data_IF_097964786343
#
_entry.id   IF_097964786343
#
_cell.length_a   1.000
_cell.length_b   1.000
_cell.length_c   1.000
_cell.angle_alpha   90.00
_cell.angle_beta   90.00
_cell.angle_gamma   90.00
#
_symmetry.space_group_name_H-M   'P 1'
#
loop_
_entity.id
_entity.type
_entity.pdbx_description
1 polymer ?
#
# COMPACT_ATOMS: atom_id res chain seq x y z
N UNK A 1 -6.84 -11.97 -33.37
CA UNK A 1 -5.96 -11.08 -33.23
C UNK A 1 -5.79 -11.22 -31.79
N UNK A 2 -6.21 -12.60 -30.85
CA UNK A 2 -6.69 -12.69 -29.59
C UNK A 2 -5.82 -13.81 -29.29
N UNK A 3 -4.59 -14.03 -29.35
CA UNK A 3 -3.43 -15.57 -29.26
C UNK A 3 -2.41 -14.69 -28.48
N UNK A 4 -2.54 -13.39 -28.23
CA UNK A 4 -1.39 -13.29 -27.06
C UNK A 4 -1.28 -13.07 -25.82
N UNK A 5 -2.67 -12.80 -25.24
CA UNK A 5 -2.76 -12.46 -23.91
C UNK A 5 -2.76 -13.61 -23.02
N UNK A 6 -3.23 -14.66 -23.53
CA UNK A 6 -3.35 -15.87 -22.81
C UNK A 6 -1.80 -16.77 -22.99
N UNK A 7 -1.15 -16.41 -23.30
CA UNK A 7 0.62 -17.08 -23.36
C UNK A 7 1.25 -16.51 -21.72
N UNK A 8 1.01 -15.25 -21.50
CA UNK A 8 1.48 -14.51 -20.54
C UNK A 8 1.01 -15.12 -19.55
N UNK A 9 -0.34 -15.21 -18.89
CA UNK A 9 -0.66 -15.84 -17.53
C UNK A 9 -0.56 -16.74 -17.56
N UNK A 10 -0.71 -18.16 -18.54
CA UNK A 10 -0.08 -19.61 -18.42
C UNK A 10 1.48 -19.66 -17.65
N UNK A 11 2.40 -18.45 -17.98
CA UNK A 11 3.65 -18.66 -17.82
C UNK A 11 3.65 -18.13 -16.72
N UNK A 12 2.97 -16.94 -16.11
CA UNK A 12 2.98 -17.30 -14.66
C UNK A 12 2.45 -17.94 -13.45
N UNK A 13 1.76 -18.93 -14.03
CA UNK A 13 1.12 -20.02 -12.65
C UNK A 13 2.08 -21.02 -13.17
N UNK A 14 2.59 -21.37 -14.09
CA UNK A 14 3.96 -22.56 -14.51
C UNK A 14 4.87 -21.72 -13.55
N UNK A 15 5.50 -20.79 -13.40
CA UNK A 15 6.53 -20.24 -12.24
C UNK A 15 5.85 -20.28 -11.00
N UNK A 16 4.69 -19.99 -10.65
CA UNK A 16 4.32 -20.16 -9.53
C UNK A 16 4.66 -21.75 -9.23
N UNK A 17 4.58 -22.58 -9.85
CA UNK A 17 4.23 -23.90 -9.33
C UNK A 17 5.60 -24.46 -9.67
N UNK A 18 6.75 -23.84 -10.53
CA UNK A 18 8.08 -24.47 -10.52
C UNK A 18 8.95 -23.63 -9.53
N UNK A 19 8.55 -22.57 -8.66
CA UNK A 19 9.13 -22.04 -8.05
C UNK A 19 8.55 -22.76 -6.63
N UNK A 20 7.63 -23.34 -6.62
CA UNK A 20 7.19 -24.40 -5.10
C UNK A 20 7.67 -25.83 -4.85
N UNK A 21 8.50 -25.98 -6.73
CA UNK A 21 9.00 -27.26 -6.84
C UNK A 21 10.72 -26.89 -6.60
N UNK A 22 11.01 -26.06 -7.42
CA UNK A 22 12.53 -25.53 -6.78
C UNK A 22 12.82 -25.13 -5.61
N UNK A 23 12.26 -24.89 -4.56
CA UNK A 23 12.35 -24.54 -3.28
C UNK A 23 12.87 -25.55 -2.76
N UNK A 24 12.58 -27.02 -3.08
CA UNK A 24 12.91 -28.05 -2.10
C UNK A 24 14.93 -28.63 -2.07
N UNK A 25 15.40 -27.96 -3.49
CA UNK A 25 16.89 -28.85 -3.65
C UNK A 25 17.83 -27.26 -3.31
N UNK A 26 17.89 -26.11 -4.05
CA UNK A 26 19.34 -25.95 -3.57
C UNK A 26 19.41 -24.69 -2.23
N UNK A 27 20.19 -25.55 -1.53
CA UNK A 27 20.64 -25.32 -0.34
C UNK A 27 21.42 -23.55 -0.58
N UNK A 28 20.64 -22.50 -0.60
CA UNK A 28 21.00 -20.93 -0.91
C UNK A 28 22.04 -20.89 0.29
N UNK A 29 22.81 -20.59 -0.17
CA UNK A 29 24.52 -20.64 1.05
C UNK A 29 24.11 -18.66 1.55
N UNK A 30 23.80 -18.80 3.01
CA UNK A 30 23.67 -17.65 3.90
C UNK A 30 24.02 -17.47 4.26
N UNK A 31 24.94 -16.13 3.44
CA UNK A 31 25.85 -15.17 3.59
C UNK A 31 25.32 -14.14 4.09
N UNK A 32 26.16 -14.08 5.98
CA UNK A 32 25.75 -13.07 6.65
C UNK A 32 25.24 -11.67 5.87
N UNK A 33 23.80 -11.45 6.99
CA UNK A 33 23.71 -9.60 6.29
C UNK A 33 23.02 -9.90 5.28
N UNK A 34 21.63 -10.16 5.27
CA UNK A 34 20.76 -9.99 4.03
C UNK A 34 19.40 -9.37 4.42
N UNK A 35 19.59 -7.82 3.85
CA UNK A 35 18.02 -7.21 4.06
C UNK A 35 17.75 -7.27 2.67
N UNK A 36 16.30 -6.62 2.53
CA UNK A 36 15.88 -6.12 1.64
C UNK A 36 15.29 -4.68 0.95
N UNK A 37 15.35 -4.68 -0.47
CA UNK A 37 14.93 -3.14 -0.88
C UNK A 37 13.91 -3.07 -1.54
N UNK A 38 13.01 -2.40 -1.19
CA UNK A 38 11.69 -2.26 -2.64
C UNK A 38 12.03 -1.24 -3.62
N UNK A 39 12.25 -1.61 -4.79
CA UNK A 39 11.81 -1.04 -6.07
C UNK A 39 11.17 -0.07 -6.24
N UNK A 40 11.01 0.89 -6.80
CA UNK A 40 10.32 2.25 -7.43
C UNK A 40 9.13 1.34 -7.82
N UNK A 41 8.93 0.33 -8.79
CA UNK A 41 8.27 -0.39 -9.20
C UNK A 41 7.05 -1.65 -8.18
N UNK A 42 7.55 -1.49 -6.92
CA UNK A 42 7.38 -1.98 -5.95
C UNK A 42 7.62 -3.52 -5.39
N UNK A 43 8.62 -3.46 -7.04
CA UNK A 43 9.65 -5.03 -6.32
C UNK A 43 10.78 -4.94 -5.40
N UNK A 44 10.46 -5.64 -4.07
CA UNK A 44 11.09 -6.22 -3.46
C UNK A 44 12.62 -6.57 -3.63
N UNK A 45 13.42 -6.59 -3.55
CA UNK A 45 14.92 -7.02 -4.26
C UNK A 45 15.62 -7.47 -3.03
N UNK A 46 16.91 -8.50 -3.07
CA UNK A 46 17.63 -8.80 -2.09
C UNK A 46 18.87 -7.68 -1.97
N UNK A 47 19.25 -6.87 -1.07
CA UNK A 47 19.96 -5.71 -0.86
C UNK A 47 21.56 -6.02 -1.50
N UNK A 48 21.78 -5.74 -1.73
CA UNK A 48 23.73 -6.07 -2.88
C UNK A 48 24.03 -4.28 -2.41
N UNK A 49 25.53 -4.56 -1.68
CA UNK A 49 26.45 -3.41 -1.53
C UNK A 49 26.78 -2.81 -2.77
N UNK A 50 27.64 -4.04 -3.80
CA UNK A 50 28.16 -3.69 -5.30
C UNK A 50 27.00 -2.39 -6.00
N UNK A 51 25.86 -2.38 -5.86
CA UNK A 51 24.63 -1.79 -6.36
C UNK A 51 24.73 -0.26 -5.86
N UNK A 52 25.28 0.04 -4.37
CA UNK A 52 26.02 1.61 -4.12
C UNK A 52 26.90 1.65 -4.55
N UNK A 53 28.24 0.83 -4.38
CA UNK A 53 29.54 0.75 -5.26
C UNK A 53 29.46 1.57 -6.49
N UNK A 54 28.91 0.78 -7.39
CA UNK A 54 28.89 1.20 -8.83
C UNK A 54 28.08 2.23 -8.98
N UNK A 55 27.05 3.21 -8.18
CA UNK A 55 26.54 4.27 -8.33
C UNK A 55 26.91 5.37 -7.96
N UNK A 56 28.15 5.14 -6.92
CA UNK A 56 28.70 6.47 -6.74
C UNK A 56 30.05 6.51 -7.35
N UNK A 57 30.83 5.31 -7.40
CA UNK A 57 31.80 5.09 -8.89
C UNK A 57 31.33 5.59 -10.00
N UNK A 58 30.25 5.61 -10.72
CA UNK A 58 29.54 6.00 -11.89
C UNK A 58 29.26 7.90 -11.49
N UNK A 59 29.27 8.13 -10.75
CA UNK A 59 29.33 10.11 -9.80
C UNK A 59 30.49 10.45 -10.08
N UNK A 60 31.44 9.85 -9.01
CA UNK A 60 32.95 10.11 -9.15
C UNK A 60 33.56 10.15 -10.41
N UNK A 61 33.23 8.95 -11.41
CA UNK A 61 33.99 8.78 -13.05
C UNK A 61 33.00 10.75 -13.89
N UNK A 62 31.83 10.39 -13.59
CA UNK A 62 31.17 11.66 -14.25
C UNK A 62 31.56 13.50 -13.89
N UNK A 63 32.06 13.20 -12.22
CA UNK A 63 32.38 14.49 -11.88
C UNK A 63 33.93 14.82 -12.20
N UNK A 64 34.70 13.94 -12.44
CA UNK A 64 35.96 13.43 -12.78
C UNK A 64 36.23 13.77 -14.14
N UNK A 65 35.21 13.27 -14.63
CA UNK A 65 35.22 13.57 -16.39
C UNK A 65 36.33 12.16 -17.02
N UNK A 66 36.10 10.99 -16.09
CA UNK A 66 36.78 9.78 -16.38
C UNK A 66 36.31 8.75 -17.06
N UNK A 67 36.82 8.64 -18.63
CA UNK A 67 36.20 7.72 -19.17
C UNK A 67 35.85 6.44 -18.80
N UNK A 68 34.96 5.35 -19.67
CA UNK A 68 34.69 4.18 -18.42
C UNK A 68 35.60 3.09 -18.56
N UNK A 69 36.37 2.95 -19.70
CA UNK A 69 37.06 2.21 -20.40
C UNK A 69 38.58 2.48 -19.16
N UNK A 70 39.29 3.89 -19.02
CA UNK A 70 39.90 4.36 -18.09
C UNK A 70 39.91 3.81 -16.45
N UNK A 71 41.30 3.54 -15.93
CA UNK A 71 41.24 2.83 -14.78
C UNK A 71 40.88 3.86 -13.77
N UNK A 72 40.26 3.87 -12.72
CA UNK A 72 40.06 4.47 -11.47
C UNK A 72 41.11 4.63 -10.85
N UNK A 73 41.80 5.94 -10.57
CA UNK A 73 42.46 6.27 -9.68
C UNK A 73 42.27 5.16 -8.20
N UNK A 74 43.62 5.17 -7.88
CA UNK A 74 43.67 4.28 -6.09
C UNK A 74 42.38 5.06 -5.37
N UNK A 75 42.83 5.88 -4.92
CA UNK A 75 42.20 7.68 -3.85
C UNK A 75 40.77 7.30 -3.90
N UNK A 76 40.67 7.71 -5.05
CA UNK A 76 39.31 7.73 -5.44
C UNK A 76 38.42 6.33 -5.15
N UNK A 77 38.77 4.48 -5.99
CA UNK A 77 38.61 3.52 -5.38
C UNK A 77 38.35 3.41 -3.91
N UNK A 78 39.00 4.06 -3.09
CA UNK A 78 39.25 3.64 -1.74
C UNK A 78 38.61 4.89 -0.92
N UNK A 79 38.24 5.92 -1.82
CA UNK A 79 36.96 7.30 -0.89
C UNK A 79 35.44 6.62 -1.46
N UNK A 80 35.35 5.79 -2.56
CA UNK A 80 34.01 4.78 -2.88
C UNK A 80 33.66 4.26 -2.00
N UNK A 81 34.67 3.24 -1.66
CA UNK A 81 34.55 2.30 -0.94
C UNK A 81 34.36 2.41 0.68
N UNK A 82 34.76 3.47 1.18
CA UNK A 82 34.41 3.94 2.54
C UNK A 82 33.37 4.45 2.67
N UNK A 83 33.14 5.50 1.72
CA UNK A 83 31.51 6.41 1.64
C UNK A 83 30.41 4.61 1.33
N UNK A 84 30.68 3.83 0.23
CA UNK A 84 29.83 2.73 0.16
C UNK A 84 29.46 1.83 2.06
N UNK A 85 31.21 2.08 2.12
CA UNK A 85 30.67 1.05 3.88
C UNK A 85 29.57 1.88 5.00
N UNK A 86 29.97 3.77 4.74
CA UNK A 86 29.53 4.16 5.67
C UNK A 86 27.72 4.20 5.43
N UNK A 87 27.30 4.31 4.14
CA UNK A 87 25.81 3.84 3.52
C UNK A 87 25.41 2.58 4.03
N UNK A 88 26.05 1.59 4.00
CA UNK A 88 25.62 0.22 4.14
C UNK A 88 25.52 0.15 5.77
N UNK A 89 25.90 0.60 6.78
CA UNK A 89 26.08 0.41 8.40
C UNK A 89 24.66 1.69 8.24
N UNK A 90 24.81 2.51 7.75
CA UNK A 90 23.85 3.26 8.35
C UNK A 90 22.10 2.92 7.68
N UNK A 91 21.88 2.07 6.67
CA UNK A 91 21.26 0.99 6.07
C UNK A 91 20.77 -0.38 7.06
N UNK A 92 22.05 -1.05 7.75
CA UNK A 92 21.60 -2.04 8.66
C UNK A 92 21.34 -1.33 10.01
N UNK A 93 21.34 -0.19 10.54
CA UNK A 93 20.78 -0.12 11.56
C UNK A 93 19.02 0.90 11.15
N UNK A 94 18.75 1.16 10.45
CA UNK A 94 17.82 1.52 9.84
C UNK A 94 16.86 -0.17 9.34
N UNK A 95 17.36 -1.16 8.73
CA UNK A 95 17.12 -2.23 8.66
C UNK A 95 16.60 -3.50 10.16
N UNK A 96 17.24 -3.30 11.37
CA UNK A 96 17.48 -3.36 12.55
C UNK A 96 16.00 -3.08 12.91
N UNK A 97 15.88 -1.74 12.98
CA UNK A 97 14.36 -0.76 13.47
C UNK A 97 13.19 -1.10 12.76
N UNK A 98 12.99 -2.37 11.77
CA UNK A 98 12.06 -3.29 11.16
C UNK A 98 11.40 -1.79 10.01
N UNK A 99 11.90 -1.02 9.53
CA UNK A 99 11.89 0.04 8.38
C UNK A 99 11.96 -0.35 7.06
N UNK A 100 11.21 -0.56 6.47
CA UNK A 100 11.30 -0.43 4.71
C UNK A 100 12.05 -0.04 3.97
N UNK A 101 13.37 -0.72 3.53
CA UNK A 101 14.22 0.45 2.92
C UNK A 101 13.64 0.30 1.31
N UNK A 102 13.21 1.41 0.74
CA UNK A 102 13.46 1.77 0.15
C UNK A 102 14.01 1.97 -1.42
N UNK A 103 14.40 2.24 -2.81
CA UNK A 103 15.82 2.61 -3.33
C UNK A 103 16.14 4.09 -3.24
N UNK A 104 14.75 5.10 -2.90
CA UNK A 104 14.75 6.72 -2.59
C UNK A 104 15.67 6.80 -1.49
N UNK A 105 15.25 6.12 -0.67
CA UNK A 105 15.77 6.46 0.80
C UNK A 105 17.00 5.87 0.99
N UNK A 106 17.93 4.90 0.12
CA UNK A 106 18.88 4.80 0.07
C UNK A 106 19.72 5.89 -1.22
N UNK A 107 19.04 6.31 -2.00
CA UNK A 107 19.72 7.40 -2.72
C UNK A 107 19.97 8.27 -1.83
N UNK A 108 18.98 8.66 -1.43
CA UNK A 108 18.84 10.21 -0.47
C UNK A 108 19.98 9.81 1.50
N UNK A 109 20.39 8.78 1.16
CA UNK A 109 21.62 8.40 2.42
C UNK A 109 22.55 9.09 1.40
N UNK A 110 22.84 7.72 0.23
CA UNK A 110 24.38 8.44 -0.66
C UNK A 110 24.75 9.81 -0.40
N UNK A 111 23.11 10.48 -1.37
CA UNK A 111 23.37 12.13 -1.20
C UNK A 111 24.13 12.80 0.01
N UNK A 112 23.37 12.46 1.38
CA UNK A 112 23.69 13.14 2.23
C UNK A 112 25.47 12.09 2.82
N UNK A 113 25.56 11.25 2.85
CA UNK A 113 26.30 10.71 3.06
C UNK A 113 28.09 11.51 2.21
N UNK A 114 27.79 11.65 1.16
CA UNK A 114 28.63 12.10 0.18
C UNK A 114 28.93 14.13 0.64
N UNK A 115 28.08 14.53 0.81
CA UNK A 115 28.04 15.58 1.57
C UNK A 115 28.85 15.94 2.53
N UNK A 116 28.56 14.68 3.49
CA UNK A 116 28.88 14.39 4.90
C UNK A 116 30.32 14.21 5.03
N UNK A 117 31.00 13.54 3.74
CA UNK A 117 32.37 13.77 3.53
C UNK A 117 33.31 14.67 2.42
N UNK A 118 32.69 15.53 2.67
CA UNK A 118 33.14 16.82 2.21
C UNK A 118 33.10 16.65 0.12
N UNK A 119 32.75 16.00 -0.28
CA UNK A 119 32.28 15.43 -1.98
C UNK A 119 31.02 16.29 -2.63
N UNK A 120 30.85 17.78 -2.13
CA UNK A 120 29.73 18.39 -2.71
C UNK A 120 30.01 18.30 -4.01
N UNK A 121 30.61 18.44 -5.15
CA UNK A 121 30.87 18.37 -6.41
C UNK A 121 30.25 17.10 -6.90
N UNK A 122 30.67 16.05 -6.22
CA UNK A 122 30.13 14.86 -6.86
C UNK A 122 28.19 14.26 -6.13
N UNK A 123 28.58 14.91 -5.20
CA UNK A 123 26.72 14.92 -4.51
C UNK A 123 26.10 15.54 -5.43
N UNK A 124 26.34 16.51 -6.06
CA UNK A 124 25.97 17.55 -6.84
C UNK A 124 25.08 17.22 -8.13
N UNK A 125 25.81 16.35 -8.64
CA UNK A 125 26.46 15.92 -10.29
C UNK A 125 25.74 14.11 -10.12
N UNK A 126 25.82 13.65 -9.08
CA UNK A 126 24.53 12.34 -8.36
C UNK A 126 23.36 12.90 -8.38
N UNK A 127 23.03 13.92 -8.04
CA UNK A 127 21.61 14.31 -7.96
C UNK A 127 20.61 14.91 -9.13
N UNK A 128 21.67 15.31 -10.06
CA UNK A 128 21.40 16.28 -11.22
C UNK A 128 20.99 14.71 -12.02
N UNK A 129 22.15 13.56 -11.87
CA UNK A 129 21.68 12.45 -12.90
C UNK A 129 20.28 11.30 -12.41
N UNK A 130 20.41 11.57 -10.70
CA UNK A 130 18.92 11.38 -10.36
C UNK A 130 17.76 11.47 -10.69
N UNK A 131 17.70 12.68 -11.02
CA UNK A 131 16.44 13.52 -11.35
C UNK A 131 16.23 13.84 -13.07
N UNK A 132 17.49 13.68 -13.72
CA UNK A 132 17.21 13.36 -15.42
C UNK A 132 16.72 12.51 -15.09
N UNK A 133 16.85 10.99 -14.55
CA UNK A 133 16.40 9.30 -14.77
C UNK A 133 16.02 9.36 -14.05
N UNK A 134 15.00 10.16 -13.50
CA UNK A 134 13.79 10.47 -12.77
C UNK A 134 12.71 10.95 -13.77
N UNK A 135 13.23 11.90 -14.18
CA UNK A 135 12.47 12.78 -15.41
C UNK A 135 12.62 11.92 -16.94
N UNK A 136 13.48 11.03 -17.01
CA UNK A 136 13.24 10.29 -18.15
C UNK A 136 12.31 8.89 -18.11
N UNK A 137 11.75 8.57 -16.68
CA UNK A 137 11.22 7.75 -17.01
C UNK A 137 9.55 8.02 -16.19
N UNK A 138 9.57 9.15 -16.51
CA UNK A 138 7.94 10.01 -16.56
C UNK A 138 6.78 9.34 -17.10
N UNK A 139 7.72 8.92 -18.34
CA UNK A 139 6.98 8.16 -19.43
C UNK A 139 6.84 6.59 -19.63
N UNK A 140 7.04 5.78 -18.22
CA UNK A 140 6.97 4.92 -18.28
C UNK A 140 5.44 4.38 -17.82
N UNK A 141 4.97 3.37 -18.88
CA UNK A 141 3.56 3.15 -18.81
C UNK A 141 2.91 2.75 -17.56
N UNK A 142 3.83 3.02 -17.03
CA UNK A 142 3.29 2.47 -15.24
C UNK A 142 2.93 3.75 -14.59
N UNK A 143 3.06 5.15 -15.31
CA UNK A 143 2.38 6.42 -14.52
C UNK A 143 0.86 6.55 -14.61
N UNK A 144 0.26 5.66 -14.39
CA UNK A 144 -1.42 5.75 -14.10
C UNK A 144 -1.15 6.88 -13.21
N UNK A 145 -2.69 7.63 -13.17
CA UNK A 145 -3.33 8.13 -12.24
C UNK A 145 -4.26 7.64 -11.85
N UNK A 146 -4.95 7.87 -10.07
CA UNK A 146 -5.74 7.31 -9.45
C UNK A 146 -6.21 8.31 -8.94
N UNK A 147 -7.62 8.05 -9.49
CA UNK A 147 -8.83 9.17 -8.60
C UNK A 147 -8.70 8.82 -6.83
N UNK A 148 -8.97 10.02 -6.34
CA UNK A 148 -9.42 9.34 -5.03
C UNK A 148 -10.79 9.45 -4.48
N UNK A 149 -11.75 8.91 -3.46
CA UNK A 149 -12.89 9.24 -3.40
C UNK A 149 -12.89 11.11 -2.90
N UNK A 150 -12.24 11.58 -2.08
CA UNK A 150 -12.15 12.79 -1.77
C UNK A 150 -10.99 14.06 -2.11
N UNK A 151 -10.95 13.77 -3.27
CA UNK A 151 -9.97 14.53 -4.26
C UNK A 151 -10.00 14.43 -5.21
N UNK A 152 -10.44 15.89 -5.80
CA UNK A 152 -10.56 16.67 -7.24
C UNK A 152 -9.18 16.38 -8.03
N UNK A 153 -8.15 15.95 -7.84
CA UNK A 153 -6.78 15.76 -8.31
C UNK A 153 -6.98 14.30 -8.56
N UNK A 154 -6.37 14.41 -9.28
CA UNK A 154 -5.57 12.64 -9.57
C UNK A 154 -4.01 12.15 -9.33
N UNK A 155 -4.32 11.62 -8.47
CA UNK A 155 -2.98 11.56 -7.86
C UNK A 155 -1.67 10.26 -8.72
N UNK A 156 -0.61 9.94 -8.61
CA UNK A 156 0.04 9.43 -9.73
C UNK A 156 0.20 7.95 -8.75
N UNK A 157 0.13 6.91 -9.12
CA UNK A 157 0.07 5.91 -8.77
C UNK A 157 1.50 5.41 -8.45
N UNK A 158 1.60 4.58 -7.34
CA UNK A 158 2.65 4.32 -6.51
C UNK A 158 2.31 2.34 -6.01
N UNK A 159 3.26 2.08 -7.15
CA UNK A 159 3.19 0.59 -6.85
C UNK A 159 4.08 -0.26 -5.25
N UNK A 160 4.35 0.77 -4.90
CA UNK A 160 5.35 0.55 -3.36
C UNK A 160 4.25 0.38 -2.79
N UNK A 161 3.05 1.17 -2.38
CA UNK A 161 1.80 0.86 -1.50
C UNK A 161 1.12 -0.36 -1.71
N UNK A 162 1.20 -0.83 -2.76
CA UNK A 162 0.45 -2.67 -3.28
C UNK A 162 1.69 -3.32 -2.11
N UNK A 163 2.96 -3.11 -3.18
CA UNK A 163 3.66 -4.08 -2.14
C UNK A 163 3.83 -3.95 -0.86
N UNK A 164 3.95 -2.95 -0.16
CA UNK A 164 3.70 -2.65 1.35
C UNK A 164 2.41 -3.17 2.26
N UNK A 165 1.43 -3.03 1.41
CA UNK A 165 0.28 -3.55 2.16
C UNK A 165 0.04 -5.06 2.14
N UNK A 166 0.62 -5.70 0.76
CA UNK A 166 0.59 -6.82 0.43
C UNK A 166 1.78 -7.62 1.59
N UNK A 167 2.98 -7.33 1.96
CA UNK A 167 3.78 -7.24 3.12
C UNK A 167 3.25 -7.38 4.10
N UNK A 168 2.53 -6.13 4.69
CA UNK A 168 1.85 -6.10 6.34
C UNK A 168 0.93 -7.42 6.17
N UNK A 169 0.12 -7.75 5.20
CA UNK A 169 -0.78 -8.99 5.38
C UNK A 169 -0.11 -9.78 5.82
N UNK A 170 0.63 -10.18 4.88
CA UNK A 170 1.59 -11.62 4.78
C UNK A 170 2.00 -11.90 6.25
N UNK A 171 2.86 -10.55 7.10
CA UNK A 171 3.47 -10.46 8.08
C UNK A 171 3.03 -10.82 9.22
N UNK A 172 1.57 -9.65 8.89
CA UNK A 172 0.38 -10.30 10.11
C UNK A 172 -0.04 -11.92 10.05
N UNK A 173 -0.60 -12.42 8.79
CA UNK A 173 -0.92 -13.70 8.84
C UNK A 173 -0.13 -14.59 9.32
N UNK A 174 1.40 -14.59 9.25
CA UNK A 174 2.27 -15.55 9.42
C UNK A 174 2.86 -15.18 10.87
N UNK A 175 2.32 -13.93 11.61
CA UNK A 175 2.94 -13.41 12.94
C UNK A 175 4.31 -13.07 12.68
N UNK A 176 5.28 -12.80 12.12
CA UNK A 176 6.15 -12.97 11.71
C UNK A 176 6.75 -11.18 12.39
N UNK A 177 7.62 -11.43 13.59
CA UNK A 177 8.56 -10.55 14.41
C UNK A 177 10.17 -10.40 13.40
N UNK A 178 10.35 -9.36 13.21
CA UNK A 178 11.25 -9.21 12.65
C UNK A 178 11.83 -8.97 10.61
N UNK A 179 12.64 -9.34 10.57
CA UNK A 179 12.80 -9.22 8.68
C UNK A 179 11.49 -10.41 8.27
N UNK A 180 11.56 -9.40 7.03
CA UNK A 180 10.20 -10.27 6.16
C UNK A 180 11.43 -11.66 5.58
N UNK A 181 10.70 -12.49 5.69
CA UNK A 181 11.59 -14.33 5.08
C UNK A 181 11.75 -13.97 3.47
N UNK A 182 12.60 -14.46 2.31
CA UNK A 182 12.96 -14.03 1.24
C UNK A 182 11.88 -15.18 0.59
N UNK A 183 10.85 -15.81 1.30
CA UNK A 183 9.99 -16.77 0.65
C UNK A 183 8.67 -16.09 0.21
N UNK A 184 8.79 -15.12 1.45
CA UNK A 184 7.00 -14.24 1.29
C UNK A 184 7.86 -12.80 0.51
N UNK A 185 8.72 -12.57 0.57
CA UNK A 185 9.04 -11.56 -0.19
C UNK A 185 8.95 -11.73 -1.89
N UNK A 186 9.11 -12.98 -2.32
CA UNK A 186 9.14 -13.38 -3.95
C UNK A 186 7.68 -13.55 -3.72
N UNK A 187 6.68 -14.06 -3.09
CA UNK A 187 5.32 -13.92 -2.98
C UNK A 187 4.82 -12.58 -3.27
N UNK A 188 5.20 -11.51 -2.70
CA UNK A 188 4.72 -10.15 -2.58
C UNK A 188 5.07 -9.85 -4.03
N UNK A 189 6.00 -9.90 -4.35
CA UNK A 189 6.44 -9.62 -5.50
C UNK A 189 5.60 -9.83 -6.60
N UNK A 190 5.12 -11.31 -7.01
CA UNK A 190 4.60 -11.75 -7.77
C UNK A 190 3.18 -11.41 -7.60
N UNK A 191 2.98 -11.29 -6.55
CA UNK A 191 1.60 -10.83 -6.74
C UNK A 191 1.49 -9.31 -6.67
N UNK A 192 2.31 -8.44 -6.47
CA UNK A 192 2.43 -7.04 -6.68
C UNK A 192 2.30 -6.67 -8.25
N UNK A 193 3.24 -7.16 -8.69
CA UNK A 193 3.84 -7.43 -9.88
C UNK A 193 2.21 -7.85 -10.87
N UNK A 194 1.15 -8.46 -10.63
CA UNK A 194 0.13 -9.13 -10.52
C UNK A 194 -0.68 -7.89 -10.90
N UNK A 195 -1.25 -7.38 -9.87
CA UNK A 195 -1.93 -6.08 -9.52
C UNK A 195 -1.40 -5.20 -10.28
N UNK A 196 -0.22 -4.90 -10.29
CA UNK A 196 0.18 -3.58 -11.18
C UNK A 196 -0.04 -4.17 -12.79
N UNK A 197 0.49 -4.72 -13.47
CA UNK A 197 -0.39 -5.24 -14.40
C UNK A 197 -2.07 -5.43 -14.54
N UNK A 198 -2.72 -5.95 -14.07
CA UNK A 198 -4.00 -5.98 -14.02
C UNK A 198 -4.68 -4.15 -14.10
N UNK A 199 -3.77 -3.75 -13.20
CA UNK A 199 -4.48 -2.07 -12.89
C UNK A 199 -3.99 -1.28 -14.03
N UNK A 200 -2.79 -1.75 -15.05
CA UNK A 200 -2.50 -0.91 -15.74
C UNK A 200 -3.75 -1.60 -17.10
N UNK A 201 -3.78 -2.66 -17.16
CA UNK A 201 -5.01 -2.84 -18.17
C UNK A 201 -6.25 -2.16 -17.86
N UNK A 202 -6.63 -2.37 -16.74
CA UNK A 202 -8.06 -1.59 -16.17
C UNK A 202 -8.02 -0.22 -16.38
N UNK A 203 -6.46 0.65 -17.09
CA UNK A 203 -6.35 2.07 -16.97
C UNK A 203 -6.45 2.68 -18.52
N UNK A 204 -6.66 1.41 -19.27
CA UNK A 204 -6.98 1.39 -20.95
C UNK A 204 -8.33 1.83 -21.19
N UNK A 205 -9.19 0.82 -20.39
CA UNK A 205 -10.29 1.01 -20.64
C UNK A 205 -11.74 2.58 -19.85
N UNK A 206 -11.13 2.33 -18.35
CA UNK A 206 -11.56 3.11 -17.50
C UNK A 206 -10.83 3.76 -16.23
N UNK A 207 -10.98 5.30 -15.86
CA UNK A 207 -10.57 5.76 -14.99
C UNK A 207 -10.07 5.15 -14.01
N UNK A 208 -8.92 4.90 -13.36
CA UNK A 208 -8.51 3.96 -12.23
C UNK A 208 -8.95 5.12 -11.22
N UNK A 209 -9.76 4.07 -10.08
CA UNK A 209 -10.04 4.47 -8.58
C UNK A 209 -8.96 3.72 -7.65
N UNK A 210 -9.80 4.33 -6.44
CA UNK A 210 -8.27 3.88 -5.46
C UNK A 210 -9.18 2.22 -4.92
N UNK A 211 -10.67 2.48 -5.57
CA UNK A 211 -11.35 0.90 -5.29
C UNK A 211 -10.47 0.23 -6.23
N UNK A 212 -10.50 0.39 -7.18
CA UNK A 212 -10.40 -0.52 -7.96
C UNK A 212 -8.77 -1.31 -7.86
N UNK A 213 -8.67 -0.51 -7.34
CA UNK A 213 -6.61 -0.88 -7.05
C UNK A 213 -7.16 -1.94 -5.37
N UNK A 214 -7.78 -1.60 -4.78
CA UNK A 214 -8.23 -2.95 -3.99
C UNK A 214 -8.73 -3.85 -3.70
N UNK A 215 -9.68 -3.57 -4.92
CA UNK A 215 -10.22 -4.94 -5.03
C UNK A 215 -9.54 -5.89 -6.26
N UNK A 216 -8.20 -5.42 -6.96
CA UNK A 216 -7.21 -6.13 -7.66
C UNK A 216 -6.67 -6.67 -6.90
N UNK A 217 -5.97 -5.89 -5.66
CA UNK A 217 -5.31 -7.05 -4.37
C UNK A 217 -6.77 -8.03 -3.47
N UNK A 218 -7.44 -8.09 -3.31
CA UNK A 218 -8.42 -8.83 -3.15
C UNK A 218 -8.68 -9.95 -4.04
N UNK A 219 -8.67 -9.49 -5.45
CA UNK A 219 -8.68 -11.01 -6.45
C UNK A 219 -7.61 -11.42 -6.71
N UNK A 220 -6.62 -10.67 -6.44
CA UNK A 220 -5.24 -11.49 -6.67
C UNK A 220 -4.97 -12.77 -5.79
N UNK A 221 -4.74 -12.09 -4.20
CA UNK A 221 -5.24 -12.67 -3.34
C UNK A 221 -5.73 -14.17 -3.43
N UNK A 222 -6.97 -13.90 -3.22
CA UNK A 222 -8.19 -14.89 -3.57
C UNK A 222 -7.54 -15.86 -4.76
N UNK A 223 -7.14 -15.58 -5.78
CA UNK A 223 -6.87 -16.22 -7.24
C UNK A 223 -5.48 -16.60 -7.03
N UNK A 224 -5.07 -16.62 -6.56
CA UNK A 224 -3.50 -16.70 -6.18
C UNK A 224 -3.69 -18.25 -4.39
N UNK A 225 -4.80 -17.97 -4.04
CA UNK A 225 -5.49 -19.02 -3.15
C UNK A 225 -5.13 -18.77 -1.30
N UNK A 226 -4.33 -17.43 -1.16
CA UNK A 226 -3.89 -16.63 -0.39
C UNK A 226 -5.40 -16.13 0.82
N UNK A 227 -6.28 -17.16 0.59
CA UNK A 227 -7.61 -17.12 1.20
C UNK A 227 -7.47 -15.93 2.46
N UNK A 228 -6.42 -16.66 3.65
CA UNK A 228 -6.61 -16.31 4.66
C UNK A 228 -5.84 -14.40 4.81
N UNK A 229 -5.04 -14.51 4.36
CA UNK A 229 -4.40 -13.19 3.83
C UNK A 229 -5.47 -11.97 2.88
N UNK A 230 -6.47 -12.61 1.45
CA UNK A 230 -6.91 -11.86 1.36
C UNK A 230 -8.46 -11.70 2.66
N UNK A 231 -9.02 -12.18 3.26
CA UNK A 231 -9.73 -12.00 4.49
C UNK A 231 -8.64 -10.94 4.93
N UNK A 232 -7.99 -11.51 5.75
CA UNK A 232 -7.37 -10.10 6.88
C UNK A 232 -6.99 -8.76 5.89
N UNK A 233 -6.88 -8.52 4.53
CA UNK A 233 -7.01 -7.29 3.89
C UNK A 233 -8.53 -6.88 3.88
N UNK A 234 -9.45 -7.68 3.85
CA UNK A 234 -10.62 -7.01 3.50
C UNK A 234 -11.28 -6.57 5.18
N UNK A 235 -10.83 -7.35 6.11
CA UNK A 235 -11.52 -6.99 7.47
C UNK A 235 -9.97 -5.59 7.73
N UNK A 236 -8.77 -5.50 7.17
CA UNK A 236 -8.22 -4.24 7.79
C UNK A 236 -8.68 -3.17 6.64
N UNK A 237 -9.63 -3.13 5.64
CA UNK A 237 -10.04 -2.42 4.62
C UNK A 237 -11.20 -2.07 5.34
N UNK A 238 -11.99 -3.18 5.95
CA UNK A 238 -13.38 -2.11 6.98
C UNK A 238 -13.34 -1.96 7.44
N UNK A 239 -12.68 -1.81 8.58
CA UNK A 239 -12.17 -1.17 9.47
C UNK A 239 -11.49 -0.14 9.60
N UNK A 240 -10.80 0.13 8.71
CA UNK A 240 -10.28 1.92 8.58
C UNK A 240 -11.45 2.69 6.83
N UNK A 241 -12.21 2.09 6.70
CA UNK A 241 -13.21 3.05 6.28
C UNK A 241 -13.20 3.05 4.56
N UNK A 242 -12.08 2.60 3.85
CA UNK A 242 -12.73 2.51 2.58
C UNK A 242 -13.54 1.39 2.28
N UNK A 243 -14.80 1.40 2.47
CA UNK A 243 -15.95 0.53 1.76
C UNK A 243 -15.81 0.72 0.77
N UNK A 244 -16.32 -0.04 -0.01
CA UNK A 244 -16.97 -0.95 -1.39
C UNK A 244 -17.83 -1.44 -0.87
N UNK A 245 -19.10 -0.74 -1.27
CA UNK A 245 -20.09 -1.61 -1.00
C UNK A 245 -20.52 -2.63 -2.05
N UNK A 246 -19.43 -4.00 -1.87
CA UNK A 246 -19.62 -4.85 -2.38
C UNK A 246 -19.59 -6.33 -1.83
N UNK A 247 -19.69 -6.85 -0.78
CA UNK A 247 -19.67 -8.30 -0.15
C UNK A 247 -20.72 -8.80 -0.47
N UNK A 248 -21.71 -9.59 -0.16
CA UNK A 248 -22.72 -10.12 0.14
C UNK A 248 -22.45 -10.76 2.01
N UNK A 249 -22.73 -10.02 3.16
CA UNK A 249 -22.45 -10.39 4.71
C UNK A 249 -22.65 -11.97 4.84
N UNK A 250 -22.17 -12.90 4.75
CA UNK A 250 -22.37 -13.45 6.05
C UNK A 250 -22.19 -13.45 7.74
N UNK A 251 -23.70 -13.24 7.82
CA UNK A 251 -23.39 -12.29 8.98
C UNK A 251 -23.28 -13.68 10.40
N UNK A 252 -21.82 -13.13 11.27
CA UNK A 252 -21.87 -13.75 12.51
C UNK A 252 -21.82 -12.85 13.61
N UNK A 253 -22.82 -12.21 14.35
CA UNK A 253 -22.66 -11.07 15.21
C UNK A 253 -22.06 -11.98 16.73
N UNK A 254 -20.77 -10.65 16.97
CA UNK A 254 -20.61 -10.82 17.95
C UNK A 254 -20.36 -9.27 18.35
N UNK A 255 -21.08 -8.41 19.03
CA UNK A 255 -20.96 -6.77 19.60
C UNK A 255 -19.87 -6.70 20.64
N UNK A 256 -18.65 -5.87 20.49
CA UNK A 256 -18.00 -5.19 21.37
C UNK A 256 -18.65 -3.91 21.60
N UNK A 257 -19.36 -3.33 22.80
CA UNK A 257 -20.40 -2.48 22.60
C UNK A 257 -18.98 -0.93 23.20
N UNK A 258 -19.12 0.05 21.83
CA UNK A 258 -18.24 1.82 22.51
C UNK A 258 -19.10 2.52 22.59
N UNK A 259 -19.59 3.59 23.36
CA UNK A 259 -20.27 4.74 23.77
C UNK A 259 -20.38 5.42 22.83
N UNK A 260 -22.19 5.64 22.31
CA UNK A 260 -22.23 6.18 20.75
C UNK A 260 -22.62 7.84 21.39
N UNK A 261 -21.92 8.77 20.92
CA UNK A 261 -22.68 9.99 21.25
C UNK A 261 -24.05 10.37 20.91
N UNK A 262 -25.03 10.31 21.73
CA UNK A 262 -26.57 10.92 21.49
C UNK A 262 -26.98 11.64 20.46
N UNK A 263 -27.06 11.36 19.56
CA UNK A 263 -27.79 12.31 18.63
C UNK A 263 -29.21 13.23 19.10
N UNK A 264 -29.13 14.52 19.22
CA UNK A 264 -30.22 15.40 19.53
C UNK A 264 -31.03 15.88 18.62
N UNK A 265 -32.32 16.30 17.90
CA UNK A 265 -33.03 17.02 16.90
C UNK A 265 -33.96 17.41 17.52
N UNK A 266 -33.24 18.71 17.22
CA UNK A 266 -34.55 20.18 17.36
C UNK A 266 -35.87 19.63 16.20
N UNK A 267 -37.20 20.44 17.34
CA UNK A 267 -38.29 20.47 16.69
C UNK A 267 -39.45 22.13 17.11
N UNK A 268 -40.31 22.20 16.05
CA UNK A 268 -40.97 23.13 16.70
C UNK A 268 -42.40 22.82 17.28
N UNK A 269 -42.34 23.05 18.41
CA UNK A 269 -44.03 22.82 19.11
C UNK A 269 -45.02 24.03 18.48
N UNK A 270 -46.06 23.13 18.50
CA UNK A 270 -47.26 23.87 18.26
C UNK A 270 -48.18 25.08 18.12
N UNK A 271 -47.26 25.91 19.41
CA UNK A 271 -47.11 27.41 20.27
C UNK A 271 -45.88 27.89 19.46
N UNK A 272 -44.87 27.22 18.65
CA UNK A 272 -44.15 28.17 17.82
C UNK A 272 -42.39 28.23 18.84
N UNK A 273 -42.26 27.10 19.87
CA UNK A 273 -41.59 26.84 20.79
C UNK A 273 -40.11 25.98 20.22
N UNK A 274 -39.13 25.98 20.14
CA UNK A 274 -37.81 25.19 19.97
C UNK A 274 -38.04 24.20 21.18
N UNK A 275 -38.18 23.02 20.70
CA UNK A 275 -38.20 21.83 21.78
C UNK A 275 -37.18 20.30 20.86
N UNK A 276 -36.49 19.97 22.14
CA UNK A 276 -35.68 18.92 21.77
C UNK A 276 -35.85 17.37 21.59
N UNK A 277 -35.07 16.73 21.19
CA UNK A 277 -35.62 15.43 21.06
C UNK A 277 -34.83 14.38 21.04
N UNK A 278 -33.88 13.07 22.29
CA UNK A 278 -33.19 12.22 21.51
C UNK A 278 -33.02 11.39 20.97
N UNK A 279 -32.33 10.58 20.22
CA UNK A 279 -32.03 9.29 19.61
C UNK A 279 -32.53 8.28 20.69
N UNK A 280 -32.14 8.21 21.60
CA UNK A 280 -32.78 6.96 22.84
C UNK A 280 -34.33 6.97 22.91
N UNK A 281 -35.01 7.98 23.08
CA UNK A 281 -36.38 8.38 23.60
C UNK A 281 -36.56 7.95 22.03
N UNK A 282 -37.03 8.69 21.37
CA UNK A 282 -37.19 7.86 19.49
C UNK A 282 -36.78 6.08 19.72
N UNK A 283 -35.95 5.89 20.09
CA UNK A 283 -35.80 4.24 19.89
C UNK A 283 -36.46 3.45 21.13
N UNK A 284 -36.82 4.17 22.05
CA UNK A 284 -37.64 3.86 23.02
C UNK A 284 -39.00 4.02 22.92
N UNK A 285 -39.35 4.88 22.48
CA UNK A 285 -41.02 4.71 21.38
C UNK A 285 -41.30 4.07 20.44
N UNK A 286 -40.00 3.86 19.65
CA UNK A 286 -40.17 2.87 18.24
C UNK A 286 -40.33 1.49 19.11
N UNK A 287 -39.42 0.95 19.62
CA UNK A 287 -39.27 -0.18 20.41
C UNK A 287 -40.94 -0.35 21.24
N UNK A 288 -41.54 0.55 21.78
CA UNK A 288 -42.69 0.34 22.29
C UNK A 288 -43.87 -0.14 21.53
N UNK A 289 -43.52 0.61 20.46
CA UNK A 289 -44.33 0.46 19.16
C UNK A 289 -44.20 -0.68 18.52
N UNK A 290 -43.28 -1.71 18.47
CA UNK A 290 -42.51 -2.40 17.78
C UNK A 290 -42.98 -4.16 18.39
N UNK A 291 -43.07 -3.87 20.04
CA UNK A 291 -42.96 -4.97 20.56
C UNK A 291 -43.87 -6.13 20.36
N UNK A 292 -44.72 -5.97 19.78
CA UNK A 292 -45.66 -7.03 18.63
C UNK A 292 -45.14 -7.45 17.41
N UNK A 293 -44.28 -6.82 16.64
CA UNK A 293 -44.04 -6.75 15.52
C UNK A 293 -42.52 -7.28 14.91
N UNK A 294 -41.93 -7.71 16.15
CA UNK A 294 -40.65 -8.12 15.82
C UNK A 294 -40.18 -8.60 14.37
N UNK A 295 -41.19 -9.59 13.94
CA UNK A 295 -40.73 -10.38 12.86
C UNK A 295 -41.12 -9.85 11.69
N UNK A 296 -41.05 -8.43 11.59
CA UNK A 296 -41.74 -7.62 10.34
C UNK A 296 -41.30 -6.38 10.63
N UNK A 297 -41.07 -6.04 11.57
CA UNK A 297 -40.08 -4.62 11.99
C UNK A 297 -39.09 -4.17 12.99
N UNK A 298 -38.26 -4.10 12.45
CA UNK A 298 -36.89 -3.32 13.43
C UNK A 298 -36.94 -2.37 13.51
N UNK A 299 -37.04 -2.00 14.99
CA UNK A 299 -36.94 -0.53 15.71
C UNK A 299 -35.90 0.35 14.99
N UNK A 300 -34.74 -0.43 15.26
CA UNK A 300 -33.06 0.34 14.70
C UNK A 300 -33.52 0.48 13.42
N UNK A 301 -34.09 -0.02 12.17
CA UNK A 301 -34.04 0.43 10.98
C UNK A 301 -35.21 1.78 10.60
N UNK A 302 -36.09 1.29 11.48
CA UNK A 302 -37.65 2.51 11.44
C UNK A 302 -36.91 3.99 11.96
N UNK A 303 -35.96 3.74 13.27
CA UNK A 303 -35.09 4.85 13.81
C UNK A 303 -34.03 5.32 12.42
N UNK A 304 -33.26 4.46 12.01
CA UNK A 304 -32.87 5.33 10.59
C UNK A 304 -33.36 6.03 9.14
N UNK A 305 -34.68 5.06 9.22
CA UNK A 305 -35.41 5.47 7.90
C UNK A 305 -35.85 7.18 9.10
N UNK A 306 -36.63 7.25 10.06
CA UNK A 306 -36.72 7.94 10.94
C UNK A 306 -36.26 9.44 10.53
N UNK A 307 -34.61 8.95 11.01
CA UNK A 307 -33.47 10.30 11.22
C UNK A 307 -33.67 10.60 10.13
N UNK A 308 -33.16 10.21 8.98
CA UNK A 308 -33.12 10.87 7.33
C UNK A 308 -33.72 11.53 7.22
N UNK A 309 -35.19 11.81 7.61
CA UNK A 309 -36.01 12.46 7.24
C UNK A 309 -36.64 13.62 8.54
N UNK A 310 -35.02 13.85 8.94
CA UNK A 310 -35.68 15.02 10.04
C UNK A 310 -34.79 15.73 9.43
N UNK A 311 -35.42 17.42 9.51
CA UNK A 311 -34.87 18.70 8.84
C UNK A 311 -34.61 19.41 9.99
N UNK A 312 -34.27 20.84 9.77
CA UNK A 312 -33.71 21.73 10.79
C UNK A 312 -35.58 22.59 11.05
N UNK A 313 -35.94 22.93 11.37
CA UNK A 313 -37.32 23.54 11.51
C UNK A 313 -38.61 22.67 11.23
N UNK A 314 -38.70 21.39 11.56
CA UNK A 314 -39.80 20.06 11.65
C UNK A 314 -40.41 20.36 12.73
N UNK A 315 -42.01 20.39 12.38
CA UNK A 315 -43.13 20.40 13.54
C UNK A 315 -43.55 19.34 14.37
N UNK A 316 -43.43 19.28 15.27
CA UNK A 316 -44.02 18.57 16.25
C UNK A 316 -44.93 17.21 15.68
N UNK A 317 -46.03 18.03 14.62
CA UNK A 317 -47.13 16.92 13.68
C UNK A 317 -46.48 15.89 12.81
N UNK A 318 -45.20 16.38 12.50
CA UNK A 318 -44.87 15.42 11.51
C UNK A 318 -43.63 14.42 11.83
N UNK A 319 -43.57 14.66 13.37
CA UNK A 319 -42.49 13.93 13.93
C UNK A 319 -43.62 12.67 14.73
#
# INVERSE_FOLDING_TARGET
MVKSESKTLTNSKELLKTVKSEIVRDNIIVGENTFTVMKRNGTIVPFRKERIYRAIEAAFRDTKKIEKEEELPSDIKETADAITTQVVEQLFELARKNVSLNVEGIQDLVEVTLMKNGHHDVARDYIIYRDHHKALRSDDPRNLKIIRKDSASPVRFNPIKIATSIERIFRRVNKIEGATPDQIISIVNILSQQVVEEAVQLAKTEPLHVHHLQNLVEEVLMRAGYFQAAKDYILYRAAHGEQTSAVPEVQTKKRRKAKKDERVFTFETITGEKSTISETHLLDRLDHACADFETIASPEELLESAILNFYDGIKEDEI
#
